data_IF_769779515213
#
_entry.id   IF_769779515213
#
_cell.length_a   1.000
_cell.length_b   1.000
_cell.length_c   1.000
_cell.angle_alpha   90.00
_cell.angle_beta   90.00
_cell.angle_gamma   90.00
#
_symmetry.space_group_name_H-M   'P 1'
#
loop_
_entity.id
_entity.type
_entity.pdbx_description
1 polymer ?
#
# COMPACT_ATOMS: atom_id res chain seq x y z
N UNK A 1 -5.75 17.97 -10.02
CA UNK A 1 -6.28 16.80 -9.99
C UNK A 1 -6.25 15.69 -9.05
N UNK A 2 -6.47 14.47 -8.79
CA UNK A 2 -6.13 12.87 -7.79
C UNK A 2 -5.70 12.07 -8.11
N UNK A 3 -4.82 11.37 -8.02
CA UNK A 3 -4.40 9.91 -7.89
C UNK A 3 -4.92 8.72 -6.91
N UNK A 4 -6.26 8.62 -6.78
CA UNK A 4 -6.38 7.47 -6.05
C UNK A 4 -6.44 6.15 -6.08
N UNK A 5 -5.62 5.27 -4.83
CA UNK A 5 -5.05 4.14 -4.66
C UNK A 5 -5.50 3.17 -3.66
N UNK A 6 -5.70 2.32 -4.11
CA UNK A 6 -6.09 1.00 -2.77
C UNK A 6 -4.74 1.17 -1.95
N UNK A 7 -3.56 0.63 -2.34
CA UNK A 7 -2.55 0.10 -1.68
C UNK A 7 -1.12 1.33 -2.07
N UNK A 8 -0.45 1.59 -1.34
CA UNK A 8 0.86 2.14 -2.12
C UNK A 8 2.12 1.54 -2.12
N UNK A 9 1.76 0.55 -3.11
CA UNK A 9 2.66 -0.65 -3.49
C UNK A 9 3.31 -0.33 -4.79
N UNK A 10 4.50 -0.99 -5.42
CA UNK A 10 5.27 -0.88 -6.14
C UNK A 10 4.49 0.05 -7.21
N UNK A 11 3.32 -0.54 -7.67
CA UNK A 11 2.48 -0.45 -8.78
C UNK A 11 2.43 1.07 -8.84
N UNK A 12 1.72 1.37 -7.35
CA UNK A 12 1.25 2.66 -7.78
C UNK A 12 2.74 3.71 -7.30
N UNK A 13 3.35 3.43 -6.74
CA UNK A 13 4.95 4.06 -6.75
C UNK A 13 5.23 4.28 -8.31
N UNK A 14 5.23 3.53 -9.09
CA UNK A 14 5.68 3.75 -10.37
C UNK A 14 4.83 4.46 -11.32
N UNK A 15 3.17 4.31 -11.18
CA UNK A 15 2.27 5.44 -11.48
C UNK A 15 2.36 6.99 -11.10
N UNK A 16 2.17 6.76 -9.39
CA UNK A 16 3.07 8.06 -8.85
C UNK A 16 3.88 9.19 -9.89
N UNK A 17 5.25 8.30 -10.09
CA UNK A 17 6.33 8.86 -10.15
C UNK A 17 6.07 9.22 -11.71
N UNK A 18 5.61 8.17 -12.61
CA UNK A 18 5.72 8.69 -14.05
C UNK A 18 4.30 9.90 -14.42
N UNK A 19 3.19 9.79 -13.50
CA UNK A 19 2.44 11.31 -13.34
C UNK A 19 3.44 12.03 -13.04
N UNK A 20 3.59 12.47 -12.23
CA UNK A 20 4.72 13.30 -11.37
C UNK A 20 5.91 14.41 -12.67
N UNK A 21 6.61 13.13 -13.54
CA UNK A 21 7.70 13.19 -14.19
C UNK A 21 7.25 13.90 -15.59
N UNK A 22 5.95 13.33 -16.05
CA UNK A 22 4.47 13.87 -17.36
C UNK A 22 4.50 14.78 -17.03
N UNK A 23 4.89 16.13 -15.85
CA UNK A 23 4.06 17.34 -15.52
C UNK A 23 2.46 17.42 -14.87
N UNK A 24 2.30 16.27 -14.26
CA UNK A 24 0.82 16.27 -13.79
C UNK A 24 0.77 16.38 -12.54
N UNK A 25 0.20 17.74 -11.87
CA UNK A 25 0.20 17.92 -10.61
C UNK A 25 -1.29 16.90 -9.51
N UNK A 26 -0.84 15.68 -9.59
CA UNK A 26 -1.90 15.31 -9.28
C UNK A 26 -1.29 14.51 -7.76
N UNK A 27 -2.59 15.11 -6.95
CA UNK A 27 -2.06 14.54 -5.41
C UNK A 27 -2.53 12.99 -5.28
N UNK A 28 -1.79 12.40 -4.35
CA UNK A 28 -1.66 10.79 -4.11
C UNK A 28 -2.52 10.40 -2.73
N UNK A 29 -3.64 9.99 -3.21
CA UNK A 29 -4.52 9.64 -1.96
C UNK A 29 -4.66 8.21 -2.35
N UNK A 30 -4.57 7.47 -0.81
CA UNK A 30 -4.03 6.54 -0.75
C UNK A 30 -5.08 5.62 0.81
N UNK A 31 -6.14 4.90 -0.07
CA UNK A 31 -7.30 4.79 0.42
C UNK A 31 -7.09 3.19 1.73
N UNK A 32 -6.03 2.75 1.68
CA UNK A 32 -5.87 1.85 2.78
C UNK A 32 -4.64 2.83 3.72
N UNK A 33 -4.69 2.62 4.96
CA UNK A 33 -4.03 3.11 5.67
C UNK A 33 -2.43 2.52 5.39
N UNK A 34 -1.41 3.65 5.32
CA UNK A 34 -0.08 2.72 5.61
C UNK A 34 0.37 3.70 6.55
N UNK A 35 1.12 3.45 7.54
CA UNK A 35 1.94 4.15 8.59
C UNK A 35 3.43 5.17 7.61
N UNK A 36 3.84 4.50 6.61
CA UNK A 36 5.01 5.01 5.93
C UNK A 36 4.58 5.65 4.09
N UNK A 37 3.87 6.30 4.25
CA UNK A 37 3.51 7.00 3.05
C UNK A 37 4.42 8.20 2.64
N UNK A 38 5.01 8.57 1.83
CA UNK A 38 5.74 9.51 1.45
C UNK A 38 4.91 11.19 1.95
N UNK A 39 5.95 11.64 1.77
CA UNK A 39 5.63 13.14 2.18
C UNK A 39 4.83 13.71 0.77
N UNK A 40 3.61 14.29 1.11
CA UNK A 40 2.93 14.68 0.31
C UNK A 40 1.29 13.67 -0.30
N UNK A 41 1.63 12.44 -0.23
CA UNK A 41 0.74 11.78 -0.37
C UNK A 41 -0.44 12.12 1.10
N UNK A 42 -1.82 11.61 0.92
CA UNK A 42 -2.59 11.69 1.81
C UNK A 42 -3.58 10.31 2.17
N UNK A 43 -4.21 10.06 3.11
CA UNK A 43 -4.59 9.17 3.33
C UNK A 43 -5.74 9.32 4.10
N UNK A 44 -7.11 9.43 3.96
CA UNK A 44 -8.36 9.02 5.06
C UNK A 44 -8.61 9.26 6.55
N UNK A 45 -7.33 7.94 6.44
CA UNK A 45 -7.26 7.76 7.94
C UNK A 45 -6.45 8.19 8.79
N UNK A 46 -5.54 8.38 7.92
CA UNK A 46 -3.82 9.29 8.42
C UNK A 46 -3.85 10.03 8.43
N UNK A 47 -4.61 11.35 7.80
CA UNK A 47 -5.41 12.96 8.19
C UNK A 47 -5.99 13.40 9.03
N UNK A 48 -6.90 12.40 10.14
CA UNK A 48 -7.28 13.32 10.79
C UNK A 48 -6.61 12.68 12.13
N UNK A 49 -5.32 11.76 12.03
CA UNK A 49 -4.33 11.40 13.77
C UNK A 49 -3.25 11.79 13.57
N UNK A 50 -2.66 12.51 11.85
CA UNK A 50 -1.36 12.74 12.02
C UNK A 50 -1.53 14.29 11.82
N UNK A 51 -0.59 15.13 12.67
CA UNK A 51 -0.31 16.40 12.80
C UNK A 51 0.63 17.03 11.40
N UNK A 52 -0.37 18.21 10.72
CA UNK A 52 0.51 18.02 9.45
C UNK A 52 2.34 18.60 8.94
N UNK A 53 2.58 18.94 10.34
CA UNK A 53 3.81 19.06 10.76
C UNK A 53 4.28 17.78 11.41
N UNK A 54 3.58 16.33 12.01
CA UNK A 54 4.10 15.43 12.67
C UNK A 54 5.92 15.27 12.39
N UNK A 55 6.27 14.93 14.02
CA UNK A 55 7.56 14.96 13.82
C UNK A 55 8.17 13.05 14.48
N UNK A 56 8.95 13.04 14.50
CA UNK A 56 9.50 11.75 15.01
C UNK A 56 10.65 10.56 14.10
N UNK A 57 10.17 9.47 14.46
CA UNK A 57 11.49 8.57 13.72
C UNK A 57 10.78 7.50 14.07
N UNK A 58 10.58 6.24 13.09
CA UNK A 58 10.20 4.97 13.27
C UNK A 58 10.71 4.11 14.79
N UNK A 59 10.08 3.95 14.86
CA UNK A 59 10.24 2.73 16.29
C UNK A 59 11.58 1.49 15.52
N UNK A 60 12.59 1.44 16.01
CA UNK A 60 13.31 0.39 15.96
C UNK A 60 12.27 -0.78 16.86
N UNK A 61 12.77 -2.12 16.27
CA UNK A 61 11.95 -3.21 17.05
C UNK A 61 12.38 -3.21 18.50
N UNK A 62 12.90 -3.02 19.33
CA UNK A 62 13.18 -3.33 20.18
C UNK A 62 12.66 -2.26 21.60
N UNK A 63 12.01 -1.19 20.90
CA UNK A 63 11.51 0.22 21.72
C UNK A 63 10.13 -0.15 21.05
N UNK A 64 9.33 -1.22 20.93
CA UNK A 64 7.86 -1.69 21.18
C UNK A 64 7.42 -1.48 22.63
N UNK A 65 6.41 -0.57 22.98
CA UNK A 65 6.06 -0.93 24.45
C UNK A 65 5.68 -2.15 25.06
N UNK A 66 6.68 -2.86 26.04
CA UNK A 66 5.83 -4.31 26.23
C UNK A 66 5.81 -3.94 27.89
N UNK A 67 4.91 -4.79 28.47
CA UNK A 67 4.92 -5.43 29.97
C UNK A 67 6.83 -5.08 30.65
N UNK A 68 6.55 -4.99 31.53
CA UNK A 68 7.84 -4.95 32.25
C UNK A 68 8.80 -6.46 32.24
N UNK A 69 9.66 -6.60 32.53
CA UNK A 69 10.62 -7.95 32.22
C UNK A 69 10.18 -9.08 30.86
N UNK A 70 9.82 -8.00 30.24
CA UNK A 70 9.26 -9.11 28.99
C UNK A 70 10.16 -9.06 28.11
N UNK A 71 10.69 -9.85 27.38
CA UNK A 71 12.10 -9.87 25.82
C UNK A 71 11.35 -9.62 24.83
N UNK A 72 12.17 -8.60 24.17
CA UNK A 72 12.31 -8.83 22.88
C UNK A 72 13.35 -9.50 22.00
N UNK A 73 13.09 -10.46 20.94
CA UNK A 73 14.34 -10.86 20.36
C UNK A 73 13.96 -10.91 18.78
N UNK A 74 14.90 -10.42 18.16
CA UNK A 74 14.20 -10.61 16.41
C UNK A 74 16.14 -10.73 15.67
N UNK A 75 15.28 -11.23 14.17
CA UNK A 75 16.53 -10.84 13.18
C UNK A 75 16.03 -9.61 12.11
N UNK A 76 16.69 -9.94 10.79
CA UNK A 76 16.75 -9.38 9.47
C UNK A 76 14.84 -9.27 9.01
N UNK A 77 14.43 -10.62 9.00
CA UNK A 77 12.98 -10.65 8.52
C UNK A 77 11.88 -10.40 9.64
N UNK A 78 12.13 -10.76 10.99
CA UNK A 78 11.17 -10.15 11.88
C UNK A 78 11.80 -10.47 13.55
N UNK A 79 10.35 -9.48 14.23
CA UNK A 79 10.71 -9.60 15.99
C UNK A 79 9.98 -10.27 16.51
N UNK A 80 9.75 -10.60 18.10
CA UNK A 80 9.02 -11.72 18.49
C UNK A 80 8.76 -10.98 19.96
N UNK A 81 8.15 -10.72 21.13
CA UNK A 81 8.22 -10.30 22.34
C UNK A 81 7.37 -11.53 23.28
N UNK A 82 8.17 -11.99 23.87
CA UNK A 82 8.13 -12.98 25.06
C UNK A 82 8.04 -13.00 26.53
N UNK A 83 7.01 -14.10 26.90
CA UNK A 83 7.48 -13.83 28.50
C UNK A 83 7.66 -14.96 28.76
N UNK A 84 8.83 -15.51 29.65
CA UNK A 84 10.15 -16.77 29.49
C UNK A 84 9.49 -17.18 27.95
N UNK A 85 9.11 -18.25 28.25
CA UNK A 85 9.12 -19.43 27.27
C UNK A 85 8.06 -18.51 26.21
N UNK A 86 6.73 -18.34 26.67
CA UNK A 86 5.53 -18.13 26.23
C UNK A 86 5.76 -16.64 24.99
N UNK A 87 5.34 -16.96 23.22
CA UNK A 87 5.14 -16.14 22.76
C UNK A 87 4.32 -15.13 23.03
N UNK A 88 4.31 -13.71 22.91
CA UNK A 88 3.57 -12.86 22.99
C UNK A 88 2.79 -12.04 21.84
N UNK A 89 3.77 -11.80 21.36
CA UNK A 89 3.65 -10.67 20.02
C UNK A 89 4.59 -11.14 19.04
N UNK A 90 4.01 -10.88 17.68
CA UNK A 90 5.06 -10.43 16.31
C UNK A 90 5.07 -9.55 16.19
N UNK A 91 6.62 -8.87 15.56
CA UNK A 91 6.75 -7.90 14.84
C UNK A 91 7.37 -7.71 13.32
N UNK A 92 6.75 -6.88 12.62
CA UNK A 92 6.56 -6.91 11.69
C UNK A 92 7.59 -5.83 11.35
N UNK A 93 8.18 -5.64 10.05
CA UNK A 93 8.88 -4.80 9.22
C UNK A 93 8.31 -4.11 8.04
N UNK A 94 8.29 -3.24 7.84
CA UNK A 94 7.82 -2.69 6.21
C UNK A 94 8.55 -3.18 5.10
N UNK A 95 7.98 -3.74 4.17
CA UNK A 95 8.11 -4.89 3.16
C UNK A 95 9.48 -3.75 2.25
N UNK A 96 10.43 -4.34 1.86
CA UNK A 96 11.72 -4.23 1.65
C UNK A 96 12.63 -2.94 2.30
N UNK A 97 12.48 -2.93 3.57
CA UNK A 97 12.76 -1.83 4.63
C UNK A 97 14.02 -3.09 4.98
N UNK A 98 14.80 -2.92 5.32
CA UNK A 98 16.55 -3.12 5.77
C UNK A 98 16.94 -2.62 7.65
N UNK A 99 15.79 -1.70 7.68
CA UNK A 99 16.03 -1.19 9.25
C UNK A 99 15.38 -1.43 10.06
N UNK A 100 14.94 -2.40 10.17
CA UNK A 100 14.22 -3.67 11.15
C UNK A 100 13.52 -2.26 12.18
N UNK A 101 12.60 -1.50 11.52
CA UNK A 101 11.89 -0.49 11.86
C UNK A 101 10.33 -1.25 12.09
N UNK A 102 9.87 -1.05 12.85
CA UNK A 102 8.30 -1.14 13.16
C UNK A 102 7.34 -1.29 12.61
N UNK A 103 6.82 -1.80 12.25
CA UNK A 103 5.30 -1.89 10.95
C UNK A 103 4.11 -1.88 11.82
N UNK A 104 3.69 -2.95 12.29
CA UNK A 104 3.14 -3.69 13.12
C UNK A 104 3.48 -4.88 14.38
N UNK A 105 2.61 -4.96 15.21
CA UNK A 105 2.80 -5.53 16.12
C UNK A 105 1.42 -6.49 16.45
N UNK A 106 1.54 -7.69 16.10
CA UNK A 106 0.39 -8.66 16.17
C UNK A 106 0.08 -9.48 17.71
N UNK A 107 -0.48 -9.40 18.79
CA UNK A 107 -0.46 -9.48 20.10
C UNK A 107 -1.56 -10.61 20.08
N UNK A 108 -0.78 -12.03 20.87
CA UNK A 108 -1.15 -13.25 20.87
C UNK A 108 -1.99 -13.44 22.22
N UNK A 109 -3.40 -13.89 22.36
CA UNK A 109 -3.41 -15.17 23.01
C UNK A 109 -2.46 -16.16 23.83
N UNK A 110 -3.01 -17.01 24.85
CA UNK A 110 -2.18 -17.95 25.35
C UNK A 110 -2.00 -19.37 24.18
N UNK A 111 -3.11 -19.25 23.16
CA UNK A 111 -2.95 -20.63 22.26
C UNK A 111 -2.46 -19.65 20.80
N UNK A 112 -1.46 -18.87 20.78
CA UNK A 112 -1.00 -18.36 19.41
C UNK A 112 -1.67 -17.45 18.93
N UNK A 113 -3.28 -17.23 19.59
CA UNK A 113 -4.22 -16.61 18.37
C UNK A 113 -4.10 -15.03 18.34
N UNK A 114 -4.19 -14.98 17.45
CA UNK A 114 -4.14 -13.00 17.10
C UNK A 114 -5.27 -12.35 17.76
N UNK A 115 -5.14 -11.15 18.84
CA UNK A 115 -6.30 -10.58 19.81
C UNK A 115 -6.24 -9.00 18.98
N UNK A 116 -4.98 -8.64 18.96
CA UNK A 116 -4.58 -7.35 18.73
C UNK A 116 -3.55 -7.14 17.57
N UNK A 117 -3.67 -5.80 16.61
CA UNK A 117 -2.57 -5.57 15.94
C UNK A 117 -2.71 -4.28 15.99
N UNK A 118 -1.47 -3.93 16.44
CA UNK A 118 -1.01 -2.37 16.97
C UNK A 118 -0.36 -2.05 15.48
N UNK A 119 -0.24 -0.71 14.89
CA UNK A 119 0.02 -0.55 13.51
C UNK A 119 0.79 1.09 13.98
N UNK A 120 1.96 0.82 13.27
CA UNK A 120 3.17 1.79 13.49
C UNK A 120 2.86 2.73 12.28
N UNK A 121 3.13 4.12 12.71
CA UNK A 121 3.75 4.99 11.68
C UNK A 121 5.62 5.58 11.58
N UNK A 122 6.12 6.25 10.31
CA UNK A 122 7.02 6.40 10.13
C UNK A 122 7.67 7.57 11.08
N UNK A 123 6.42 7.94 12.22
CA UNK A 123 7.07 9.05 13.32
C UNK A 123 7.43 8.33 14.37
N UNK A 124 6.75 6.74 14.40
CA UNK A 124 7.44 6.55 15.77
C UNK A 124 5.75 6.16 16.85
N UNK A 125 4.76 5.96 16.64
CA UNK A 125 3.65 5.93 16.97
C UNK A 125 2.55 5.01 16.96
N UNK A 126 1.94 4.42 17.45
CA UNK A 126 0.66 3.14 17.09
C UNK A 126 -0.51 4.26 16.91
N UNK A 127 -0.52 4.35 15.25
CA UNK A 127 -1.71 5.44 14.87
C UNK A 127 -2.97 4.37 14.55
N UNK A 128 -3.01 2.82 14.52
CA UNK A 128 -4.12 2.48 14.65
C UNK A 128 -4.30 1.08 15.69
N UNK A 129 -4.89 0.56 16.02
CA UNK A 129 -5.32 -1.05 17.01
C UNK A 129 -6.60 -1.55 16.11
N UNK A 130 -6.37 -2.97 15.89
CA UNK A 130 -7.01 -3.53 15.05
C UNK A 130 -7.37 -4.45 16.23
N UNK A 131 -8.79 -4.85 16.72
CA UNK A 131 -9.25 -6.10 17.26
C UNK A 131 -9.58 -6.89 17.02
N UNK A 132 -9.19 -8.16 17.17
CA UNK A 132 -9.67 -9.34 16.95
C UNK A 132 -10.73 -10.13 17.04
N UNK A 133 -11.81 -11.21 17.08
CA UNK A 133 -12.54 -12.10 17.73
C UNK A 133 -11.58 -13.13 17.84
N UNK A 134 -12.61 -14.57 18.78
CA UNK A 134 -12.12 -15.66 18.96
C UNK A 134 -10.90 -16.43 17.75
N UNK A 135 -12.01 -16.21 16.87
CA UNK A 135 -11.50 -16.89 15.19
C UNK A 135 -10.59 -16.23 14.68
N UNK A 136 -9.83 -14.99 15.04
CA UNK A 136 -9.00 -14.38 14.29
C UNK A 136 -9.67 -13.13 13.30
N UNK A 137 -10.79 -13.04 13.19
CA UNK A 137 -11.04 -12.02 12.52
C UNK A 137 -11.38 -10.76 12.77
N UNK A 138 -11.03 -10.04 12.25
CA UNK A 138 -11.05 -8.60 12.43
C UNK A 138 -12.44 -8.01 12.93
N UNK A 139 -12.23 -7.16 13.89
CA UNK A 139 -14.05 -6.73 14.28
C UNK A 139 -14.28 -5.44 14.59
N UNK A 140 -12.80 -4.44 14.86
CA UNK A 140 -13.10 -2.68 14.84
C UNK A 140 -11.44 -2.27 14.60
N UNK A 141 -11.28 -1.72 13.55
CA UNK A 141 -10.06 -0.82 13.83
C UNK A 141 -10.37 0.72 14.50
N UNK A 142 -9.38 1.20 15.61
CA UNK A 142 -9.65 2.20 16.03
C UNK A 142 -7.98 2.96 15.71
N UNK A 143 -8.19 4.30 15.12
CA UNK A 143 -7.47 5.30 15.01
C UNK A 143 -7.27 6.69 15.83
N UNK A 144 -6.05 6.64 16.45
CA UNK A 144 -5.39 7.46 17.72
C UNK A 144 -4.48 8.49 16.98
N UNK A 145 -4.87 9.73 17.30
CA UNK A 145 -3.51 10.41 17.77
C UNK A 145 -2.44 9.60 18.32
N UNK A 146 -1.45 10.69 18.16
CA UNK A 146 -0.18 10.22 19.26
C UNK A 146 -0.59 10.55 20.43
N UNK A 147 -1.12 11.59 20.78
CA UNK A 147 -1.96 11.63 22.49
C UNK A 147 -2.64 10.73 23.09
N UNK A 148 -3.40 9.80 21.99
CA UNK A 148 -4.26 8.52 22.58
C UNK A 148 -5.66 9.08 22.20
N UNK A 149 -5.73 10.21 21.32
CA UNK A 149 -7.03 10.23 21.06
C UNK A 149 -7.84 9.94 19.99
N UNK A 150 -9.01 8.95 19.97
CA UNK A 150 -9.52 8.67 18.87
C UNK A 150 -10.33 9.48 18.19
N UNK A 151 -10.10 9.12 16.84
CA UNK A 151 -10.63 10.30 16.11
C UNK A 151 -11.88 9.12 15.21
N UNK A 152 -11.04 7.81 14.61
CA UNK A 152 -11.73 7.09 13.99
C UNK A 152 -11.98 5.55 14.37
N UNK A 153 -13.35 5.04 14.56
CA UNK A 153 -13.54 3.83 14.18
C UNK A 153 -13.87 3.37 13.31
N UNK A 154 -13.35 1.98 12.67
CA UNK A 154 -13.90 1.48 11.86
C UNK A 154 -14.31 -0.24 11.79
N UNK A 155 -15.70 -0.01 12.04
CA UNK A 155 -16.34 -1.65 12.17
C UNK A 155 -16.40 -2.52 11.13
N UNK A 156 -15.79 -3.64 11.06
CA UNK A 156 -15.27 -4.29 10.08
C UNK A 156 -16.44 -5.36 9.30
N UNK A 157 -17.25 -5.76 10.23
CA UNK A 157 -18.36 -6.08 10.50
C UNK A 157 -19.59 -6.02 10.09
N UNK A 158 -19.86 -4.48 9.84
CA UNK A 158 -21.05 -3.85 9.44
C UNK A 158 -20.74 -2.40 8.51
N UNK A 159 -19.00 -2.35 8.20
CA UNK A 159 -18.39 -1.67 7.71
C UNK A 159 -18.85 -0.18 7.70
N UNK A 160 -19.39 0.27 9.09
CA UNK A 160 -19.38 1.97 9.72
C UNK A 160 -18.32 2.20 10.13
N UNK A 161 -18.37 3.33 9.78
CA UNK A 161 -17.25 4.40 9.96
C UNK A 161 -17.88 5.19 10.85
N UNK A 162 -17.37 5.26 11.82
CA UNK A 162 -17.39 6.78 13.03
C UNK A 162 -16.70 8.05 12.76
N UNK A 163 -16.27 8.85 12.78
CA UNK A 163 -15.56 9.90 12.78
C UNK A 163 -15.87 11.06 13.83
N UNK A 164 -14.91 10.91 14.75
CA UNK A 164 -15.38 11.96 15.80
C UNK A 164 -13.76 13.40 15.99
N UNK A 165 -14.35 14.39 15.63
CA UNK A 165 -13.48 15.03 15.42
C UNK A 165 -13.74 16.91 16.64
N UNK A 166 -12.61 17.08 17.68
CA UNK A 166 -13.00 18.20 18.44
C UNK A 166 -14.05 19.27 17.69
N UNK A 167 -14.67 19.32 18.53
CA UNK A 167 -16.28 20.94 18.68
C UNK A 167 -16.59 20.27 17.53
N UNK A 168 -16.88 18.67 16.68
CA UNK A 168 -17.94 18.43 16.16
C UNK A 168 -18.83 17.68 16.67
N UNK A 169 -20.24 17.38 15.78
CA UNK A 169 -20.70 16.25 16.26
C UNK A 169 -20.32 14.91 15.71
N UNK A 170 -20.59 13.89 16.35
CA UNK A 170 -20.15 12.42 15.44
C UNK A 170 -20.59 12.17 14.14
N UNK A 171 -19.77 11.93 13.38
CA UNK A 171 -20.26 12.04 11.76
C UNK A 171 -19.91 9.95 11.66
N UNK A 172 -21.08 9.47 11.02
CA UNK A 172 -21.47 8.36 10.50
C UNK A 172 -21.46 7.98 8.96
N UNK A 173 -20.75 6.76 8.63
CA UNK A 173 -20.34 6.98 7.03
C UNK A 173 -20.63 5.07 6.95
N UNK A 174 -21.44 4.76 6.13
CA UNK A 174 -22.04 3.29 5.91
C UNK A 174 -20.78 2.29 5.47
N UNK A 175 -19.92 3.14 4.68
CA UNK A 175 -18.43 2.14 4.45
C UNK A 175 -17.94 3.12 4.29
N UNK A 176 -16.68 2.37 3.75
CA UNK A 176 -15.63 3.26 3.07
C UNK A 176 -15.51 4.01 1.92
N UNK A 177 -16.27 4.02 0.96
CA UNK A 177 -16.82 4.72 -0.23
C UNK A 177 -17.27 6.11 -0.09
N UNK A 178 -18.09 6.10 1.15
CA UNK A 178 -18.86 6.93 1.78
C UNK A 178 -18.17 8.13 2.38
N UNK A 179 -16.85 7.47 3.39
CA UNK A 179 -16.10 8.59 3.85
C UNK A 179 -14.90 9.10 3.17
N UNK A 180 -14.51 8.06 2.18
CA UNK A 180 -13.51 8.49 1.05
C UNK A 180 -14.26 9.42 0.55
N UNK A 181 -15.40 9.02 -0.36
CA UNK A 181 -15.83 10.84 -0.83
C UNK A 181 -16.50 12.07 0.05
N UNK A 182 -16.43 11.98 0.86
CA UNK A 182 -16.65 12.76 2.71
C UNK A 182 -14.99 13.40 2.51
N UNK A 183 -14.12 12.52 2.77
CA UNK A 183 -12.77 13.52 2.74
C UNK A 183 -12.47 13.92 1.31
N UNK A 184 -12.48 13.38 0.41
CA UNK A 184 -12.07 14.44 -0.89
C UNK A 184 -12.81 15.89 -1.23
N UNK A 185 -13.61 15.29 -0.86
CA UNK A 185 -14.78 16.88 -0.81
C UNK A 185 -14.40 17.73 0.33
N UNK A 186 -13.86 17.36 1.17
CA UNK A 186 -13.76 18.19 2.60
C UNK A 186 -12.50 18.58 2.05
N UNK A 187 -11.11 18.17 1.63
CA UNK A 187 -9.82 18.41 1.38
C UNK A 187 -9.99 19.14 0.09
N UNK A 188 -10.28 18.69 -0.90
CA UNK A 188 -10.09 19.01 -2.45
C UNK A 188 -11.04 19.79 -2.97
N UNK A 189 -12.60 19.89 -2.39
CA UNK A 189 -13.55 20.42 -3.16
C UNK A 189 -13.99 20.22 -4.11
N UNK A 190 -14.08 20.69 -5.14
CA UNK A 190 -14.10 20.17 -6.48
C UNK A 190 -13.12 19.73 -7.32
N UNK A 191 -13.33 18.16 -7.69
CA UNK A 191 -12.59 17.46 -8.69
C UNK A 191 -12.62 17.11 -9.77
N UNK A 192 -11.93 17.83 -10.45
CA UNK A 192 -11.78 17.61 -12.06
C UNK A 192 -11.55 16.31 -12.59
N UNK A 193 -10.66 15.27 -11.98
CA UNK A 193 -10.28 14.28 -12.56
C UNK A 193 -9.42 13.31 -11.75
N UNK A 194 -9.82 12.06 -11.72
CA UNK A 194 -9.57 11.30 -10.68
C UNK A 194 -9.11 9.97 -11.85
N UNK A 195 -7.49 9.41 -11.41
CA UNK A 195 -6.52 8.19 -11.50
C UNK A 195 -6.87 7.62 -10.94
N UNK A 196 -7.26 6.29 -10.83
CA UNK A 196 -7.50 5.08 -9.88
C UNK A 196 -6.78 4.07 -10.91
N UNK A 197 -6.29 3.15 -9.66
CA UNK A 197 -5.52 1.92 -10.26
C UNK A 197 -6.07 0.57 -9.74
N UNK A 198 -7.79 0.62 -9.21
CA UNK A 198 -7.78 -0.85 -8.92
C UNK A 198 -9.94 -0.29 -9.15
N UNK A 199 -9.75 -1.99 -9.28
CA UNK A 199 -11.74 -1.68 -9.40
C UNK A 199 -12.27 -1.82 -8.45
N UNK A 200 -11.71 -1.73 -6.96
CA UNK A 200 -12.03 -1.83 -5.57
C UNK A 200 -12.60 -0.22 -5.01
N UNK A 201 -12.43 -0.12 -4.08
CA UNK A 201 -12.80 1.18 -3.53
C UNK A 201 -12.51 2.54 -4.50
N UNK A 202 -11.44 2.67 -5.10
CA UNK A 202 -11.26 3.73 -6.12
C UNK A 202 -12.22 3.84 -7.02
N UNK A 203 -12.27 2.51 -7.82
CA UNK A 203 -13.25 2.68 -8.76
C UNK A 203 -14.96 3.08 -8.63
N UNK A 204 -15.28 2.56 -7.23
CA UNK A 204 -16.82 2.43 -6.63
C UNK A 204 -16.87 4.13 -6.14
N UNK A 205 -15.88 4.72 -5.75
CA UNK A 205 -15.54 6.71 -5.58
C UNK A 205 -16.01 7.06 -6.82
N UNK A 206 -15.32 7.07 -7.96
CA UNK A 206 -15.29 7.92 -9.05
C UNK A 206 -16.73 7.65 -9.53
N UNK A 207 -17.02 6.03 -9.54
CA UNK A 207 -18.43 5.72 -10.17
C UNK A 207 -19.79 6.21 -10.00
N UNK A 208 -19.84 6.30 -7.78
CA UNK A 208 -20.59 7.47 -7.67
C UNK A 208 -20.86 8.05 -7.35
N UNK A 209 -19.70 9.06 -8.03
CA UNK A 209 -19.32 10.93 -7.74
C UNK A 209 -20.39 10.98 -8.67
N UNK A 210 -21.28 12.19 -8.14
CA UNK A 210 -21.76 13.06 -9.67
C UNK A 210 -21.41 13.60 -10.89
N UNK A 211 -21.31 12.96 -11.72
CA UNK A 211 -20.47 13.58 -13.08
C UNK A 211 -21.19 14.99 -13.54
N UNK A 212 -20.01 15.96 -13.34
CA UNK A 212 -20.25 17.31 -14.15
C UNK A 212 -19.69 17.43 -15.13
N UNK A 213 -19.46 16.43 -16.45
CA UNK A 213 -19.20 16.47 -17.13
C UNK A 213 -17.68 16.07 -17.83
N UNK A 214 -17.28 15.78 -16.46
CA UNK A 214 -15.44 15.16 -16.73
C UNK A 214 -15.43 13.55 -16.40
N UNK A 215 -14.32 13.21 -17.05
CA UNK A 215 -13.43 12.18 -17.40
C UNK A 215 -12.86 11.49 -16.30
N UNK A 216 -12.51 10.51 -15.74
CA UNK A 216 -11.68 9.55 -14.76
C UNK A 216 -11.18 8.56 -15.11
N UNK A 217 -9.76 8.17 -15.02
CA UNK A 217 -9.35 7.29 -15.97
C UNK A 217 -8.88 6.26 -14.92
N UNK A 218 -9.07 4.80 -15.08
CA UNK A 218 -8.61 3.63 -14.53
C UNK A 218 -7.06 3.39 -14.81
N UNK A 219 -6.27 3.14 -14.44
CA UNK A 219 -4.88 2.40 -14.75
C UNK A 219 -5.00 0.94 -14.29
N UNK A 220 -4.97 0.44 -15.24
CA UNK A 220 -5.56 -1.02 -14.61
C UNK A 220 -3.94 -2.07 -15.13
N UNK A 221 -3.10 -2.37 -13.84
CA UNK A 221 -1.89 -2.61 -13.57
C UNK A 221 -1.54 -4.56 -13.03
N UNK A 222 -3.09 -5.10 -13.19
CA UNK A 222 -3.51 -6.47 -12.79
C UNK A 222 -3.51 -7.27 -13.96
N UNK A 223 -3.04 -8.54 -14.28
CA UNK A 223 -3.69 -9.41 -15.37
C UNK A 223 -4.35 -9.73 -15.59
N UNK A 224 -4.61 -9.68 -17.18
CA UNK A 224 -6.71 -10.58 -17.08
C UNK A 224 -6.24 -12.07 -17.35
N UNK A 225 -7.25 -12.23 -17.04
CA UNK A 225 -8.43 -13.67 -16.95
C UNK A 225 -8.57 -14.06 -18.56
N UNK A 226 -9.72 -14.85 -18.77
CA UNK A 226 -10.19 -14.91 -20.07
C UNK A 226 -11.45 -14.54 -20.13
N UNK A 227 -12.06 -13.86 -19.13
CA UNK A 227 -12.85 -12.63 -18.91
C UNK A 227 -12.66 -11.23 -18.82
N UNK A 228 -13.12 -10.27 -19.11
CA UNK A 228 -12.99 -9.04 -18.30
C UNK A 228 -14.12 -9.03 -16.81
N UNK A 229 -13.11 -8.15 -15.73
CA UNK A 229 -13.67 -7.97 -14.73
C UNK A 229 -14.93 -7.31 -15.38
N UNK A 230 -16.09 -7.84 -14.08
CA UNK A 230 -17.29 -7.19 -14.08
C UNK A 230 -17.50 -5.63 -14.17
N UNK A 231 -16.83 -5.40 -13.03
CA UNK A 231 -16.68 -3.67 -13.07
C UNK A 231 -15.77 -2.67 -14.04
N UNK A 232 -15.24 -3.38 -15.00
CA UNK A 232 -14.43 -3.07 -16.57
C UNK A 232 -15.09 -2.87 -17.35
N UNK A 233 -16.79 -4.07 -17.46
CA UNK A 233 -17.62 -3.90 -18.19
C UNK A 233 -18.61 -2.14 -17.84
N UNK A 234 -18.70 -2.26 -17.03
CA UNK A 234 -19.36 -1.08 -16.55
C UNK A 234 -18.38 0.03 -16.96
N UNK A 235 -16.95 0.29 -16.89
CA UNK A 235 -16.59 1.44 -17.49
C UNK A 235 -16.77 1.53 -19.16
N UNK A 236 -17.16 0.40 -19.50
CA UNK A 236 -16.88 0.58 -20.89
C UNK A 236 -18.66 0.82 -21.41
N UNK A 237 -19.80 0.05 -20.74
CA UNK A 237 -20.59 0.60 -21.07
C UNK A 237 -21.56 2.17 -20.64
N UNK A 238 -21.04 2.24 -19.63
CA UNK A 238 -21.99 3.62 -18.57
C UNK A 238 -20.97 4.98 -19.46
N UNK A 239 -21.51 5.83 -19.99
CA UNK A 239 -21.23 6.69 -20.78
C UNK A 239 -21.46 7.96 -19.75
N UNK A 240 -22.38 7.80 -18.60
CA UNK A 240 -22.68 9.13 -17.55
C UNK A 240 -22.07 8.83 -16.35
N UNK A 241 -21.13 7.67 -16.24
CA UNK A 241 -20.55 8.05 -14.97
C UNK A 241 -18.96 8.43 -15.03
N UNK A 242 -18.27 8.67 -13.94
CA UNK A 242 -16.79 9.61 -14.50
C UNK A 242 -16.21 8.92 -14.54
N UNK A 243 -16.04 7.22 -14.43
CA UNK A 243 -15.33 6.28 -14.92
C UNK A 243 -14.91 6.25 -15.93
N UNK A 244 -14.43 6.63 -17.01
CA UNK A 244 -14.74 6.29 -18.28
C UNK A 244 -14.01 5.96 -19.21
N UNK A 245 -12.70 5.60 -18.97
CA UNK A 245 -11.54 5.21 -19.93
C UNK A 245 -10.57 4.29 -18.76
N UNK A 246 -10.07 3.63 -19.87
CA UNK A 246 -8.89 2.52 -19.27
C UNK A 246 -7.71 2.53 -20.49
N UNK A 247 -6.20 3.08 -19.26
CA UNK A 247 -5.04 2.57 -19.62
C UNK A 247 -4.57 1.18 -19.11
N UNK A 248 -4.19 0.87 -20.00
CA UNK A 248 -3.43 -0.67 -19.44
C UNK A 248 -1.77 -0.23 -19.96
N UNK A 249 -1.28 -0.42 -19.02
CA UNK A 249 0.66 -0.26 -18.96
C UNK A 249 1.31 -1.63 -19.66
N UNK A 250 0.62 -2.63 -19.57
CA UNK A 250 1.48 -3.76 -19.52
C UNK A 250 0.83 -4.25 -20.92
N UNK A 251 1.91 -4.78 -22.36
CA UNK A 251 1.77 -4.25 -23.52
C UNK A 251 0.82 -5.95 -23.70
N UNK A 252 1.15 -7.12 -23.21
CA UNK A 252 0.58 -8.10 -22.96
C UNK A 252 -1.18 -8.07 -22.63
N UNK A 253 -1.09 -7.38 -21.41
CA UNK A 253 -2.08 -7.66 -20.81
C UNK A 253 -3.21 -7.01 -21.49
N UNK A 254 -2.92 -5.20 -22.72
CA UNK A 254 -3.40 -4.38 -23.59
C UNK A 254 -3.67 -5.51 -24.43
N UNK A 255 -2.91 -5.99 -25.02
CA UNK A 255 -3.43 -6.65 -26.37
C UNK A 255 -4.43 -7.93 -25.74
N UNK A 256 -4.09 -8.24 -24.83
CA UNK A 256 -5.27 -9.40 -24.74
C UNK A 256 -6.48 -8.67 -24.02
N UNK A 257 -6.57 -7.34 -23.59
CA UNK A 257 -7.95 -6.93 -23.31
C UNK A 257 -8.50 -6.69 -24.41
N UNK A 258 -8.15 -5.99 -25.86
CA UNK A 258 -8.10 -5.68 -27.09
C UNK A 258 -9.05 -6.78 -27.99
N UNK A 259 -8.52 -8.25 -27.48
CA UNK A 259 -9.40 -9.57 -27.74
C UNK A 259 -10.75 -9.49 -27.22
N UNK A 260 -10.95 -9.23 -25.58
CA UNK A 260 -12.19 -9.66 -25.12
C UNK A 260 -13.10 -7.88 -25.53
N UNK A 261 -12.11 -6.72 -25.45
CA UNK A 261 -12.92 -5.87 -25.16
C UNK A 261 -13.74 -5.67 -27.09
N UNK A 262 -15.14 -5.40 -27.17
CA UNK A 262 -16.10 -5.12 -28.10
C UNK A 262 -15.42 -3.80 -28.97
N UNK A 263 -15.13 -4.16 -30.64
CA UNK A 263 -15.01 -3.48 -31.05
C UNK A 263 -15.39 -2.02 -31.16
N UNK A 264 -16.80 -1.63 -30.97
CA UNK A 264 -17.35 -0.21 -30.52
C UNK A 264 -17.18 0.31 -29.28
N UNK A 265 -15.93 -0.24 -28.39
CA UNK A 265 -16.08 0.31 -27.66
C UNK A 265 -14.27 -0.04 -27.03
N UNK A 266 -13.65 -0.36 -28.16
CA UNK A 266 -11.93 -0.17 -27.94
C UNK A 266 -11.38 0.92 -27.67
N UNK A 267 -12.34 1.93 -28.13
CA UNK A 267 -11.61 3.66 -28.14
C UNK A 267 -11.72 4.25 -27.19
N UNK A 268 -12.11 3.23 -25.69
CA UNK A 268 -12.31 3.80 -24.09
C UNK A 268 -10.49 2.95 -23.80
N UNK A 269 -10.15 1.91 -24.29
CA UNK A 269 -8.95 1.50 -23.77
C UNK A 269 -7.79 1.48 -24.43
N UNK A 270 -6.58 2.31 -23.81
CA UNK A 270 -5.54 3.16 -24.07
C UNK A 270 -4.53 2.32 -23.36
N UNK A 271 -3.59 2.35 -24.51
CA UNK A 271 -1.71 1.95 -24.28
C UNK A 271 -1.03 3.05 -23.52
N UNK A 272 -0.29 3.16 -22.09
CA UNK A 272 0.72 4.07 -22.15
C UNK A 272 1.71 2.79 -21.32
N UNK A 273 2.82 3.15 -20.60
CA UNK A 273 3.75 2.87 -20.29
C UNK A 273 3.90 3.74 -18.87
N UNK A 274 5.23 2.99 -17.56
CA UNK A 274 6.16 3.84 -16.86
C UNK A 274 6.85 4.51 -17.58
N UNK A 275 7.10 5.93 -17.02
CA UNK A 275 8.55 6.01 -16.72
C UNK A 275 9.38 5.72 -15.35
N UNK A 276 10.93 5.54 -15.97
CA UNK A 276 11.53 4.53 -14.73
C UNK A 276 12.72 5.86 -14.85
N UNK A 277 13.08 6.10 -13.53
CA UNK A 277 14.68 6.70 -13.62
C UNK A 277 16.13 5.87 -13.48
N UNK A 278 15.91 5.60 -14.61
CA UNK A 278 17.21 4.64 -14.88
C UNK A 278 18.57 5.49 -13.65
N UNK A 279 18.92 4.85 -12.49
CA UNK A 279 20.54 5.00 -12.01
C UNK A 279 21.51 4.84 -13.18
N UNK A 280 21.91 5.98 -13.44
CA UNK A 280 23.71 5.71 -14.26
C UNK A 280 24.26 4.34 -14.24
N UNK A 281 24.34 3.88 -15.70
CA UNK A 281 25.36 2.88 -15.90
C UNK A 281 26.48 3.22 -16.14
N UNK A 282 27.06 3.26 -15.47
CA UNK A 282 28.82 2.58 -15.24
C UNK A 282 28.91 1.79 -16.43
N UNK A 283 30.09 2.44 -17.60
CA UNK A 283 30.45 1.58 -18.77
C UNK A 283 30.68 0.02 -18.01
N UNK A 284 30.42 -0.96 -19.20
CA UNK A 284 30.37 -2.33 -18.98
C UNK A 284 31.90 -3.12 -18.01
N UNK A 285 31.16 -2.90 -16.82
CA UNK A 285 33.07 -3.52 -16.21
C UNK A 285 32.75 -5.31 -16.71
N UNK A 286 34.07 -5.68 -16.17
CA UNK A 286 33.58 -7.27 -16.21
C UNK A 286 33.00 -7.68 -14.76
N UNK A 287 32.25 -7.27 -14.35
CA UNK A 287 31.99 -7.47 -12.91
C UNK A 287 29.93 -7.92 -12.93
N UNK A 288 30.20 -9.23 -12.40
CA UNK A 288 28.51 -9.51 -11.90
C UNK A 288 28.45 -9.25 -10.27
N UNK A 289 27.28 -8.69 -10.43
CA UNK A 289 26.74 -8.77 -9.24
C UNK A 289 26.12 -9.76 -8.36
N UNK A 290 25.57 -10.52 -7.59
CA UNK A 290 24.98 -11.48 -7.19
C UNK A 290 24.74 -10.95 -5.76
N UNK A 291 23.23 -10.67 -5.27
CA UNK A 291 23.02 -10.49 -4.05
C UNK A 291 22.28 -11.78 -3.57
N UNK A 292 22.20 -12.34 -2.77
CA UNK A 292 21.98 -14.13 -2.03
C UNK A 292 21.43 -13.95 -0.58
N UNK A 293 20.77 -14.56 -0.13
CA UNK A 293 20.09 -15.27 1.12
C UNK A 293 20.57 -16.56 1.54
N UNK A 294 21.23 -17.03 0.13
CA UNK A 294 21.82 -18.65 0.44
C UNK A 294 22.83 -18.84 -0.20
N UNK A 295 23.57 -19.62 0.31
CA UNK A 295 24.82 -20.09 -0.08
C UNK A 295 25.17 -21.00 -1.46
N UNK A 296 24.14 -21.36 -1.60
CA UNK A 296 24.19 -21.99 -2.68
C UNK A 296 23.57 -21.41 -4.22
N UNK A 297 24.17 -20.83 -5.09
CA UNK A 297 23.93 -20.30 -5.93
C UNK A 297 23.97 -21.11 -7.41
N UNK A 298 22.87 -21.74 -7.46
CA UNK A 298 22.72 -22.23 -9.02
C UNK A 298 23.40 -22.48 -10.35
N UNK A 299 24.45 -23.00 -10.43
CA UNK A 299 25.40 -23.21 -11.39
C UNK A 299 26.59 -22.28 -11.40
N UNK A 300 27.16 -21.43 -10.36
CA UNK A 300 27.90 -20.76 -10.34
C UNK A 300 29.14 -21.49 -10.58
N UNK A 301 29.68 -22.24 -10.06
CA UNK A 301 31.04 -23.10 -10.26
C UNK A 301 30.77 -22.82 -12.11
N UNK A 302 30.34 -23.59 -12.63
CA UNK A 302 30.19 -23.61 -14.32
C UNK A 302 30.39 -22.22 -14.96
N UNK A 303 29.23 -21.00 -14.55
CA UNK A 303 29.78 -19.69 -14.98
C UNK A 303 31.06 -19.25 -14.68
N UNK A 304 31.19 -19.42 -13.34
CA UNK A 304 32.84 -18.71 -12.97
C UNK A 304 33.79 -19.33 -13.83
N UNK A 305 33.54 -20.76 -14.15
CA UNK A 305 34.62 -21.39 -14.90
C UNK A 305 34.87 -21.03 -16.31
N UNK A 306 33.14 -20.81 -16.64
CA UNK A 306 33.22 -20.57 -18.27
C UNK A 306 33.43 -18.97 -18.96
N UNK A 307 33.81 -18.09 -17.61
CA UNK A 307 33.85 -16.64 -17.42
C UNK A 307 35.36 -16.30 -16.89
N UNK A 308 36.13 -16.97 -17.46
CA UNK A 308 37.21 -16.33 -16.66
C UNK A 308 37.17 -14.48 -16.15
N UNK A 309 37.24 -13.80 -17.74
CA UNK A 309 37.28 -12.49 -17.52
C UNK A 309 36.22 -11.98 -16.96
N UNK A 310 35.20 -12.70 -16.11
CA UNK A 310 34.40 -11.58 -15.35
C UNK A 310 34.63 -11.80 -13.49
N UNK A 311 34.56 -10.77 -12.85
CA UNK A 311 34.76 -10.93 -11.54
C UNK A 311 33.00 -10.99 -10.98
N UNK A 312 32.87 -11.75 -10.47
CA UNK A 312 31.90 -12.48 -9.66
C UNK A 312 31.67 -11.35 -8.43
N UNK A 313 30.86 -10.48 -7.88
CA UNK A 313 31.15 -10.31 -6.40
C UNK A 313 29.76 -10.58 -5.80
N UNK A 314 30.03 -11.26 -5.04
CA UNK A 314 28.58 -12.07 -4.49
C UNK A 314 28.62 -11.41 -3.06
N UNK A 315 27.46 -10.90 -2.78
CA UNK A 315 26.88 -10.11 -1.07
C UNK A 315 26.19 -10.99 -0.38
N UNK A 316 26.23 -11.46 0.52
CA UNK A 316 24.60 -11.97 1.81
C UNK A 316 24.57 -10.57 2.50
N UNK A 317 23.45 -10.74 3.37
CA UNK A 317 23.03 -10.07 4.45
C UNK A 317 23.36 -11.02 5.39
N UNK A 318 23.13 -12.16 5.41
CA UNK A 318 23.05 -13.11 6.71
C UNK A 318 24.73 -14.01 6.50
N UNK A 319 25.17 -14.29 7.85
CA UNK A 319 26.56 -15.01 7.64
C UNK A 319 25.78 -16.13 7.31
N UNK A 320 26.76 -16.95 6.30
CA UNK A 320 26.34 -17.51 5.17
C UNK A 320 27.15 -18.91 6.31
N UNK A 321 26.77 -20.17 5.96
CA UNK A 321 27.06 -20.87 6.47
C UNK A 321 28.86 -21.49 6.79
N UNK A 322 29.19 -21.61 7.69
CA UNK A 322 30.59 -21.46 7.91
C UNK A 322 31.45 -22.88 7.14
#
# INVERSE_FOLDING_TARGET
MIFLCDYYNQASKDLAYSLQVAGYDATTVVINPDGFLPQGALSPFTYYVEAAEETGKPRFFNQVPVPAFWEISGNNQMARVSNLTEERARITYPEGSKARIVKSVEWLDKSGKIRQVDHYNKYGFCFAKTTHDENGQALFTSYQTKEGDERILENHLTSDILLTLPGQALRRFANRTEFVKAFLAQVFGDIDHIIFNSLATPFVVSWTMQNKGVTDVLVWQEPLGDILPGNMNGILEDNSARANAIIIPDKATYEKALTLVPEDKKHKVLSFGYAYDFKENHCKPRNAFIATNSDQIECLEALVESLPDVTFQIAAVTEMSP
#
